data_IF_114840757603
#
_entry.id   IF_114840757603
#
_cell.length_a   1.000
_cell.length_b   1.000
_cell.length_c   1.000
_cell.angle_alpha   90.00
_cell.angle_beta   90.00
_cell.angle_gamma   90.00
#
_symmetry.space_group_name_H-M   'P 1'
#
loop_
_entity.id
_entity.type
_entity.pdbx_description
1 polymer ?
#
# COMPACT_ATOMS: atom_id res chain seq x y z
N UNK A 1 -20.68 20.10 -22.97
CA UNK A 1 -20.34 20.09 -21.77
C UNK A 1 -20.06 18.19 -21.59
N UNK A 2 -19.11 18.25 -21.65
CA UNK A 2 -18.52 16.39 -21.64
C UNK A 2 -18.31 15.98 -20.49
N UNK A 3 -19.12 14.94 -20.29
CA UNK A 3 -18.72 14.07 -18.59
C UNK A 3 -17.62 13.54 -18.99
N UNK A 4 -16.45 13.48 -17.91
CA UNK A 4 -15.69 12.48 -17.75
C UNK A 4 -15.95 11.22 -18.37
N UNK A 5 -15.99 10.69 -19.11
CA UNK A 5 -16.10 8.84 -18.93
C UNK A 5 -15.22 8.00 -17.23
N UNK A 6 -16.09 7.09 -16.88
CA UNK A 6 -15.39 6.28 -15.83
C UNK A 6 -13.61 6.22 -16.10
N UNK A 7 -13.17 6.63 -15.17
CA UNK A 7 -11.53 6.62 -15.07
C UNK A 7 -11.63 5.22 -15.23
N UNK A 8 -11.36 4.13 -15.81
CA UNK A 8 -11.03 3.02 -15.73
C UNK A 8 -9.79 2.72 -14.30
N UNK A 9 -9.84 2.62 -13.20
CA UNK A 9 -9.31 2.87 -12.24
C UNK A 9 -8.34 1.52 -12.17
N UNK A 10 -7.02 1.99 -13.02
CA UNK A 10 -6.20 1.12 -12.81
C UNK A 10 -5.90 0.50 -11.29
N UNK A 11 -5.91 -0.47 -10.68
CA UNK A 11 -5.22 -0.89 -9.47
C UNK A 11 -3.99 -1.09 -9.95
N UNK A 12 -3.02 -0.47 -9.93
CA UNK A 12 -1.50 -0.84 -9.86
C UNK A 12 -0.59 -1.88 -9.52
N UNK A 13 0.02 -2.97 -9.29
CA UNK A 13 0.39 -3.93 -8.70
C UNK A 13 1.74 -3.74 -9.01
N UNK A 14 2.59 -3.64 -7.68
CA UNK A 14 3.75 -3.57 -7.77
C UNK A 14 4.50 -4.54 -6.63
N UNK A 15 5.68 -5.24 -7.55
CA UNK A 15 6.31 -5.99 -6.45
C UNK A 15 7.52 -5.72 -5.99
N UNK A 16 7.55 -6.31 -4.98
CA UNK A 16 7.99 -6.19 -4.02
C UNK A 16 9.05 -7.23 -3.29
N UNK A 17 10.48 -7.00 -2.24
CA UNK A 17 11.04 -7.92 -1.76
C UNK A 17 10.01 -9.29 -1.05
N UNK A 18 8.93 -8.42 -0.33
CA UNK A 18 7.90 -9.18 0.74
C UNK A 18 6.62 -9.56 -0.14
N UNK A 19 6.42 -9.07 -1.50
CA UNK A 19 5.46 -9.68 -2.88
C UNK A 19 4.98 -8.53 -3.42
N UNK A 20 3.99 -9.19 -3.79
CA UNK A 20 3.27 -8.06 -5.05
C UNK A 20 1.83 -7.12 -4.36
N UNK A 21 2.49 -6.18 -4.25
CA UNK A 21 1.53 -5.15 -3.55
C UNK A 21 0.38 -4.23 -4.80
N UNK A 22 -0.97 -4.23 -4.22
CA UNK A 22 -2.09 -3.51 -4.96
C UNK A 22 -2.18 -2.13 -4.61
N UNK A 23 -2.04 -1.25 -5.75
CA UNK A 23 -2.55 0.36 -4.88
C UNK A 23 -3.54 0.72 -5.49
N UNK A 24 -4.14 2.24 -5.70
CA UNK A 24 -5.21 2.83 -6.21
C UNK A 24 -4.64 3.86 -7.25
N UNK A 25 -5.26 4.07 -8.57
CA UNK A 25 -4.98 5.33 -8.80
C UNK A 25 -6.05 6.58 -8.51
N UNK A 26 -5.33 7.52 -8.08
CA UNK A 26 -6.16 8.69 -6.58
C UNK A 26 -5.55 10.07 -7.40
N UNK A 27 -6.25 11.13 -8.11
CA UNK A 27 -6.02 12.15 -8.78
C UNK A 27 -4.54 12.54 -9.27
N UNK A 28 -4.81 11.30 -10.57
CA UNK A 28 -3.19 11.52 -10.75
C UNK A 28 -2.11 10.90 -10.52
N UNK A 29 -2.23 10.48 -9.06
CA UNK A 29 -0.99 9.53 -8.20
C UNK A 29 -1.98 8.09 -8.08
N UNK A 30 -0.31 7.26 -7.96
CA UNK A 30 -0.57 6.22 -7.55
C UNK A 30 -0.15 5.61 -5.65
N UNK A 31 -1.29 5.60 -5.80
CA UNK A 31 -1.29 5.22 -3.82
C UNK A 31 -1.48 3.95 -3.43
N UNK A 32 -0.82 3.22 -2.16
CA UNK A 32 -0.25 2.29 -1.77
C UNK A 32 -0.35 2.64 -0.27
N UNK A 33 -1.30 2.06 0.30
CA UNK A 33 -1.61 2.26 1.96
C UNK A 33 -1.79 1.00 2.52
N UNK A 34 -1.03 1.04 3.63
CA UNK A 34 -1.60 -0.31 4.53
C UNK A 34 -0.47 -1.65 4.76
N UNK A 35 0.66 -0.98 3.90
CA UNK A 35 1.82 -1.71 3.74
C UNK A 35 2.37 -2.15 4.92
N UNK A 36 2.85 -3.40 5.85
CA UNK A 36 3.58 -3.14 7.06
C UNK A 36 4.95 -3.38 6.49
N UNK A 37 6.04 -2.72 7.01
CA UNK A 37 7.30 -2.90 7.10
C UNK A 37 8.09 -3.65 8.39
N UNK A 38 7.05 -3.39 9.71
CA UNK A 38 7.97 -4.45 10.50
C UNK A 38 6.62 -4.91 11.54
N UNK A 39 7.19 -6.24 12.01
CA UNK A 39 6.36 -7.00 12.77
C UNK A 39 5.72 -5.93 13.71
N UNK A 40 4.05 -5.71 14.05
CA UNK A 40 3.11 -5.45 15.46
C UNK A 40 4.34 -5.28 16.46
N UNK A 41 3.93 -4.47 16.88
CA UNK A 41 5.01 -3.98 18.10
C UNK A 41 4.50 -4.19 19.21
N UNK A 42 3.13 -5.39 19.37
CA UNK A 42 2.53 -5.49 20.52
C UNK A 42 2.94 -6.83 21.34
N UNK A 43 2.54 -7.05 22.44
CA UNK A 43 3.35 -7.96 23.57
C UNK A 43 4.43 -7.63 23.76
N UNK A 44 5.23 -8.85 23.71
CA UNK A 44 7.10 -9.12 24.05
C UNK A 44 7.43 -8.01 23.00
N UNK A 45 7.07 -7.70 22.20
CA UNK A 45 7.78 -6.72 21.13
C UNK A 45 7.56 -5.03 21.46
N UNK A 46 6.41 -5.14 22.59
CA UNK A 46 6.67 -3.60 23.17
C UNK A 46 7.43 -3.02 23.59
N UNK A 47 7.97 -1.80 23.12
CA UNK A 47 9.35 -1.14 23.49
C UNK A 47 10.75 -1.74 23.00
N UNK A 48 10.77 -2.73 22.42
CA UNK A 48 11.56 -3.23 21.71
C UNK A 48 12.09 -2.41 20.22
N UNK A 49 12.95 -2.79 19.38
CA UNK A 49 12.95 -2.49 18.44
C UNK A 49 12.47 -3.06 17.28
N UNK A 50 12.03 -2.19 16.34
CA UNK A 50 10.85 -3.20 15.36
C UNK A 50 11.94 -3.97 14.44
N UNK A 51 11.08 -5.27 14.06
CA UNK A 51 11.80 -6.39 13.72
C UNK A 51 11.06 -6.20 12.04
N UNK A 52 11.78 -6.71 10.88
CA UNK A 52 11.11 -6.57 9.71
C UNK A 52 10.08 -7.41 9.70
N UNK A 53 9.04 -7.09 8.51
CA UNK A 53 7.82 -8.08 8.22
C UNK A 53 8.11 -9.36 7.79
#
# INVERSE_FOLDING_TARGET
MTIPGPVESVEPVVRTSAGAVRGRAEDGLTVFRGIPFAEPPVGAGRFAAPRPA
#
